data_IF_826018187662
#
_entry.id   IF_826018187662
#
_cell.length_a   1.000
_cell.length_b   1.000
_cell.length_c   1.000
_cell.angle_alpha   90.00
_cell.angle_beta   90.00
_cell.angle_gamma   90.00
#
_symmetry.space_group_name_H-M   'P 1'
#
loop_
_entity.id
_entity.type
_entity.pdbx_description
1 polymer ?
#
# COMPACT_ATOMS: atom_id res chain seq x y z
N UNK A 1 11.32 17.17 7.27
CA UNK A 1 11.25 15.85 7.74
C UNK A 1 13.10 15.45 7.98
N UNK A 2 13.43 15.14 9.19
CA UNK A 2 14.67 14.50 9.20
C UNK A 2 14.94 13.02 8.97
N UNK A 3 15.43 12.49 8.65
CA UNK A 3 15.84 11.05 8.41
C UNK A 3 16.70 10.39 9.36
N UNK A 4 16.65 9.80 10.04
CA UNK A 4 18.23 8.96 10.75
C UNK A 4 19.00 8.51 10.12
N UNK A 5 20.37 9.31 10.07
CA UNK A 5 21.14 8.65 9.82
C UNK A 5 21.83 7.48 9.52
N UNK A 6 21.10 6.35 10.06
CA UNK A 6 21.09 5.11 9.97
C UNK A 6 19.91 4.33 8.36
N UNK A 7 18.99 5.21 8.96
CA UNK A 7 17.97 4.90 7.47
C UNK A 7 18.65 5.46 6.11
N UNK A 8 19.41 6.33 5.94
CA UNK A 8 19.79 6.80 4.93
C UNK A 8 21.24 6.27 4.18
N UNK A 9 21.89 5.89 5.58
CA UNK A 9 23.00 5.00 5.29
C UNK A 9 22.78 3.06 4.59
N UNK A 10 21.77 2.59 5.18
CA UNK A 10 20.92 1.62 5.22
C UNK A 10 20.42 1.44 3.51
N UNK A 11 19.87 2.71 3.30
CA UNK A 11 19.07 2.58 1.67
C UNK A 11 20.18 2.96 0.58
N UNK A 12 21.03 3.67 1.02
CA UNK A 12 22.13 4.26 -0.21
C UNK A 12 22.75 3.08 -1.14
N UNK A 13 23.21 1.73 -0.01
CA UNK A 13 23.93 0.38 -0.80
C UNK A 13 23.17 -0.38 -1.13
N UNK A 14 21.29 -0.34 -0.87
CA UNK A 14 20.88 -1.14 -1.40
C UNK A 14 19.88 -0.56 -3.18
N UNK A 15 20.68 0.58 -3.00
CA UNK A 15 20.55 0.95 -4.07
C UNK A 15 21.81 1.77 -5.04
N UNK A 16 22.79 0.56 -4.71
CA UNK A 16 24.00 1.05 -5.56
C UNK A 16 24.68 2.21 -5.59
N UNK A 17 24.15 2.89 -4.93
CA UNK A 17 24.76 4.86 -4.91
C UNK A 17 26.16 5.00 -4.60
N UNK A 18 26.84 3.72 -3.64
CA UNK A 18 28.43 3.72 -3.13
C UNK A 18 28.96 3.13 -3.81
N UNK A 19 28.36 2.23 -4.97
CA UNK A 19 29.50 1.69 -5.64
C UNK A 19 30.47 2.16 -6.64
N UNK A 20 31.40 2.07 -6.90
CA UNK A 20 32.11 3.02 -7.49
C UNK A 20 32.67 2.28 -9.11
N UNK A 21 32.55 0.38 -8.84
CA UNK A 21 32.58 -0.35 -10.05
C UNK A 21 31.73 -1.09 -9.86
N UNK A 22 31.30 -2.17 -11.14
CA UNK A 22 30.56 -3.02 -11.13
C UNK A 22 28.67 -3.00 -11.24
N UNK A 23 28.15 -1.43 -11.12
CA UNK A 23 26.71 -0.86 -10.99
C UNK A 23 26.18 -2.00 -11.76
N UNK A 24 24.97 -2.49 -11.16
CA UNK A 24 24.16 -3.07 -12.19
C UNK A 24 23.09 -2.28 -13.04
N UNK A 25 22.91 -3.13 -14.00
CA UNK A 25 22.36 -2.23 -15.11
C UNK A 25 20.78 -1.83 -14.81
N UNK A 26 20.23 -0.75 -14.60
CA UNK A 26 18.97 -0.37 -14.06
C UNK A 26 18.27 -0.05 -15.42
N UNK A 27 17.25 -1.43 -15.55
CA UNK A 27 16.11 -1.95 -16.86
C UNK A 27 15.37 -0.47 -16.33
N UNK A 28 15.06 0.38 -17.64
CA UNK A 28 13.50 1.21 -17.40
C UNK A 28 12.76 0.38 -18.80
N UNK A 29 11.36 0.42 -17.86
CA UNK A 29 10.69 0.07 -19.22
C UNK A 29 10.50 1.57 -20.13
N UNK A 30 10.60 0.77 -21.85
CA UNK A 30 10.87 1.69 -22.62
C UNK A 30 9.34 2.85 -22.73
N UNK A 31 8.49 2.73 -22.23
CA UNK A 31 7.21 2.95 -22.32
C UNK A 31 6.51 3.43 -20.84
N UNK A 32 7.78 3.80 -19.97
CA UNK A 32 7.81 4.32 -18.51
C UNK A 32 6.77 3.45 -17.73
N UNK A 33 6.81 3.93 -16.44
CA UNK A 33 5.65 3.03 -15.58
C UNK A 33 4.50 3.31 -15.85
N UNK A 34 3.48 3.91 -16.32
CA UNK A 34 2.37 3.74 -16.82
C UNK A 34 1.99 2.38 -17.84
N UNK A 35 2.96 2.20 -18.72
CA UNK A 35 2.84 1.26 -19.50
C UNK A 35 2.71 -0.28 -18.66
N UNK A 36 3.16 -0.31 -17.47
CA UNK A 36 3.19 -1.70 -16.97
C UNK A 36 2.01 -1.78 -15.55
N UNK A 37 2.20 -1.00 -15.76
CA UNK A 37 0.83 -0.44 -15.00
C UNK A 37 -0.80 -0.83 -15.64
N UNK A 38 -0.61 -0.28 -16.89
CA UNK A 38 -1.62 -0.84 -17.87
C UNK A 38 -1.98 -2.36 -18.02
N UNK A 39 -1.25 -2.78 -17.93
CA UNK A 39 -0.34 -4.68 -18.35
C UNK A 39 -0.77 -4.95 -17.29
N UNK A 40 -0.53 -4.98 -16.01
CA UNK A 40 -0.99 -5.61 -14.72
C UNK A 40 -2.75 -4.89 -14.72
N UNK A 41 -3.68 -4.24 -15.17
CA UNK A 41 -4.92 -3.91 -14.69
C UNK A 41 -5.24 -4.79 -15.67
N UNK A 42 -5.28 -4.99 -17.07
CA UNK A 42 -5.85 -5.68 -18.18
C UNK A 42 -5.76 -6.73 -17.63
N UNK A 43 -4.30 -7.80 -17.13
CA UNK A 43 -4.43 -9.02 -16.44
C UNK A 43 -5.24 -9.36 -15.85
N UNK A 44 -5.20 -8.27 -14.52
CA UNK A 44 -5.94 -8.91 -13.30
C UNK A 44 -7.45 -8.41 -14.31
N UNK A 45 -7.73 -7.88 -14.65
CA UNK A 45 -9.69 -7.61 -15.27
C UNK A 45 -9.53 -9.06 -16.23
N UNK A 46 -8.69 -9.59 -16.98
CA UNK A 46 -8.93 -10.86 -17.72
C UNK A 46 -9.40 -12.18 -16.98
N UNK A 47 -8.56 -11.88 -15.65
CA UNK A 47 -8.77 -12.77 -14.72
C UNK A 47 -10.13 -12.81 -13.89
N UNK A 48 -10.81 -11.85 -13.92
CA UNK A 48 -11.90 -11.25 -13.45
C UNK A 48 -12.25 -10.41 -11.84
N UNK A 49 -10.80 -9.70 -11.80
CA UNK A 49 -10.77 -8.87 -10.98
C UNK A 49 -11.36 -7.66 -11.59
N UNK A 50 -12.22 -7.48 -10.00
CA UNK A 50 -13.36 -6.15 -10.59
C UNK A 50 -12.01 -4.80 -9.64
N UNK A 51 -11.97 -3.71 -10.44
CA UNK A 51 -10.70 -2.76 -10.54
C UNK A 51 -11.79 -1.03 -9.93
N UNK A 52 -12.29 -0.96 -8.75
CA UNK A 52 -13.06 0.55 -8.31
C UNK A 52 -11.87 1.61 -8.41
N UNK A 53 -12.38 2.76 -9.03
CA UNK A 53 -11.38 3.70 -8.54
C UNK A 53 -12.26 5.06 -8.29
N UNK A 54 -11.91 5.90 -7.93
CA UNK A 54 -12.75 7.08 -7.23
C UNK A 54 -13.98 6.37 -5.83
N UNK A 55 -13.25 5.44 -5.30
CA UNK A 55 -13.96 4.69 -4.14
C UNK A 55 -13.31 4.58 -3.16
N UNK A 56 -13.39 6.01 -2.48
CA UNK A 56 -12.65 6.34 -1.45
C UNK A 56 -13.29 5.36 -0.32
N UNK A 57 -12.10 4.91 0.57
CA UNK A 57 -12.82 3.96 1.62
C UNK A 57 -12.64 5.10 3.15
N UNK A 58 -13.71 5.08 3.65
CA UNK A 58 -13.73 5.76 4.89
C UNK A 58 -13.53 5.18 6.14
N UNK A 59 -13.54 3.80 6.26
CA UNK A 59 -13.74 2.93 7.59
C UNK A 59 -13.62 1.06 6.79
N UNK A 60 -13.02 0.43 7.32
CA UNK A 60 -12.94 -0.74 7.79
C UNK A 60 -13.36 -1.49 8.95
N UNK A 61 -13.95 -2.26 9.49
CA UNK A 61 -14.55 -3.27 10.33
C UNK A 61 -13.79 -4.62 10.05
N UNK A 62 -13.47 -4.95 11.19
CA UNK A 62 -13.76 -6.65 11.15
C UNK A 62 -14.18 -7.61 12.17
N UNK A 63 -14.71 -8.54 11.82
CA UNK A 63 -15.04 -9.41 12.39
C UNK A 63 -15.08 -10.53 12.38
N UNK A 64 -15.34 -11.82 13.31
CA UNK A 64 -15.37 -13.07 13.19
C UNK A 64 -15.27 -13.71 11.80
N UNK A 65 -15.93 -13.43 10.79
CA UNK A 65 -16.73 -13.48 9.59
C UNK A 65 -15.79 -13.00 8.39
N UNK A 66 -15.12 -11.96 8.44
CA UNK A 66 -14.18 -11.20 7.57
C UNK A 66 -14.57 -9.74 8.21
N UNK A 67 -14.91 -8.81 6.87
CA UNK A 67 -14.14 -7.31 7.07
C UNK A 67 -15.39 -6.70 6.12
N UNK A 68 -16.19 -5.47 6.88
CA UNK A 68 -17.31 -4.60 6.10
C UNK A 68 -16.14 -3.52 5.62
N UNK A 69 -15.69 -2.94 4.81
CA UNK A 69 -15.75 -2.08 3.62
C UNK A 69 -16.87 -1.05 3.47
N UNK A 70 -16.05 0.57 4.45
CA UNK A 70 -17.40 1.40 4.02
C UNK A 70 -16.79 2.69 3.10
N UNK A 71 -17.14 3.01 2.03
CA UNK A 71 -16.88 3.91 1.19
C UNK A 71 -17.22 5.41 1.26
N UNK A 72 -16.72 6.51 0.90
CA UNK A 72 -17.16 8.04 1.27
C UNK A 72 -18.91 8.20 0.99
N UNK A 73 -19.17 7.14 -0.40
CA UNK A 73 -20.54 7.46 -1.03
C UNK A 73 -21.53 6.88 -0.46
N UNK A 74 -21.38 6.34 1.13
CA UNK A 74 -22.21 5.69 1.68
C UNK A 74 -22.37 3.96 1.28
N UNK A 75 -21.82 3.83 0.52
CA UNK A 75 -21.38 2.13 0.14
C UNK A 75 -21.10 1.32 1.13
N UNK A 76 -21.74 0.03 1.11
CA UNK A 76 -20.98 -1.02 2.10
C UNK A 76 -20.96 -2.25 1.30
N UNK A 77 -19.71 -2.80 1.60
CA UNK A 77 -19.31 -4.03 1.13
C UNK A 77 -19.02 -4.91 1.82
N UNK A 78 -19.24 -6.36 2.00
CA UNK A 78 -18.81 -7.26 2.73
C UNK A 78 -18.11 -8.67 2.42
N UNK A 79 -16.85 -8.47 2.86
CA UNK A 79 -15.36 -9.48 2.02
C UNK A 79 -15.03 -10.49 3.14
N UNK A 80 -14.29 -11.66 2.52
CA UNK A 80 -14.10 -12.54 3.90
C UNK A 80 -12.82 -12.12 4.54
N UNK A 81 -12.00 -10.99 3.76
CA UNK A 81 -10.68 -10.49 4.35
C UNK A 81 -10.30 -8.96 2.97
N UNK A 82 -9.58 -8.58 4.01
CA UNK A 82 -8.58 -7.09 3.56
C UNK A 82 -7.27 -7.29 3.78
N UNK A 83 -6.84 -6.72 2.28
CA UNK A 83 -5.34 -5.93 2.24
C UNK A 83 -5.64 -4.72 2.21
N UNK A 84 -4.73 -4.50 2.97
CA UNK A 84 -4.61 -2.40 2.94
C UNK A 84 -3.29 -2.32 2.37
N UNK A 85 -3.29 -1.90 1.23
CA UNK A 85 -2.19 -1.20 0.34
C UNK A 85 -1.61 -0.01 0.47
N UNK A 86 -1.69 0.77 1.93
CA UNK A 86 -1.44 2.41 2.25
C UNK A 86 -0.68 2.69 2.70
N UNK A 87 -0.48 3.84 3.32
CA UNK A 87 0.92 4.77 4.62
C UNK A 87 -0.23 3.85 5.82
N UNK A 88 0.25 3.94 6.69
CA UNK A 88 0.22 3.57 7.88
C UNK A 88 -0.71 4.21 8.57
N UNK A 89 -0.45 5.94 8.67
CA UNK A 89 -1.30 6.71 9.33
C UNK A 89 -2.69 6.47 8.50
N UNK A 90 -3.25 6.30 7.28
CA UNK A 90 -4.10 6.18 6.61
C UNK A 90 -4.54 5.00 6.62
N UNK A 91 -4.36 4.00 7.26
CA UNK A 91 -4.94 2.43 7.65
C UNK A 91 -5.56 2.67 8.97
N UNK A 92 -4.68 3.40 9.75
CA UNK A 92 -5.23 3.55 11.21
C UNK A 92 -6.66 5.15 11.10
N UNK A 93 -6.39 5.63 10.39
CA UNK A 93 -7.70 6.31 10.09
C UNK A 93 -8.85 5.65 9.95
N UNK A 94 -8.61 4.88 8.87
CA UNK A 94 -9.74 3.37 8.29
C UNK A 94 -10.22 2.29 9.47
N UNK A 95 -9.00 2.11 10.19
CA UNK A 95 -9.60 1.19 11.10
C UNK A 95 -10.19 1.52 12.60
N UNK A 96 -9.97 3.28 12.50
CA UNK A 96 -10.68 4.15 13.79
C UNK A 96 -10.66 3.39 14.82
N UNK A 97 -11.97 3.07 15.35
CA UNK A 97 -11.76 2.67 17.32
C UNK A 97 -11.54 1.20 17.39
N UNK A 98 -11.62 0.36 15.72
CA UNK A 98 -11.59 -0.95 16.37
C UNK A 98 -10.24 -1.58 15.50
N UNK A 99 -9.40 -0.43 15.47
CA UNK A 99 -7.62 -0.72 15.56
C UNK A 99 -7.42 -1.24 17.02
N UNK A 100 -6.73 -2.60 17.12
CA UNK A 100 -6.01 -3.20 18.27
C UNK A 100 -5.17 -2.34 18.36
N UNK A 101 -4.73 -2.49 19.83
CA UNK A 101 -3.25 -2.35 20.46
C UNK A 101 -2.24 -2.64 19.99
N UNK A 102 -2.40 -3.61 18.90
CA UNK A 102 -0.71 -3.70 18.44
C UNK A 102 -0.80 -3.52 17.17
N UNK A 103 -2.14 -2.90 16.34
CA UNK A 103 -1.77 -2.26 15.12
C UNK A 103 -1.54 -0.67 15.48
N UNK A 104 -2.31 -0.14 16.66
CA UNK A 104 -2.11 1.33 16.52
C UNK A 104 -0.36 0.65 17.07
N UNK A 105 -0.14 0.59 18.26
CA UNK A 105 1.42 0.56 18.26
C UNK A 105 2.61 -0.09 17.13
N UNK A 106 1.64 -0.62 16.05
CA UNK A 106 2.99 -0.78 15.07
C UNK A 106 2.67 0.43 13.74
N UNK A 107 1.43 0.84 13.85
CA UNK A 107 1.04 1.63 12.41
C UNK A 107 1.50 3.05 13.34
N UNK A 108 1.48 3.18 14.20
CA UNK A 108 1.33 4.73 14.78
C UNK A 108 2.44 4.97 14.87
N UNK A 109 3.95 4.03 14.85
CA UNK A 109 5.21 4.28 14.60
C UNK A 109 5.70 5.02 13.61
N UNK A 110 5.20 4.85 12.79
CA UNK A 110 5.29 5.70 10.95
C UNK A 110 4.28 6.78 11.40
N UNK A 111 5.21 8.54 11.64
CA UNK A 111 5.36 9.61 11.15
C UNK A 111 5.30 10.14 9.79
#
# INVERSE_FOLDING_TARGET
MSFLAYSVLSFLPNHHIFELFGRPQRLTPRWRSQSFITRIKKELESRGCQIRTNSEIYSVLTNDKGCVIMCEDGSEEVYDGCIMATRAPEALKMLGKQATDDELRKLGAFQ
#
